data_IF_073164324457
#
_entry.id   IF_073164324457
#
_cell.length_a   1.000
_cell.length_b   1.000
_cell.length_c   1.000
_cell.angle_alpha   90.00
_cell.angle_beta   90.00
_cell.angle_gamma   90.00
#
_symmetry.space_group_name_H-M   'P 1'
#
loop_
_entity.id
_entity.type
_entity.pdbx_description
1 polymer ?
#
# COMPACT_ATOMS: atom_id res chain seq x y z
N UNK A 1 48.70 16.80 -18.16
CA UNK A 1 47.48 16.85 -17.22
C UNK A 1 46.00 16.80 -18.29
N UNK A 2 45.30 15.84 -18.36
CA UNK A 2 44.13 15.72 -19.53
C UNK A 2 42.96 16.37 -18.11
N UNK A 3 42.56 17.51 -18.75
CA UNK A 3 41.02 18.25 -18.15
C UNK A 3 40.03 17.84 -17.69
N UNK A 4 39.39 18.06 -16.98
CA UNK A 4 38.10 17.07 -16.88
C UNK A 4 37.31 17.66 -18.02
N UNK A 5 36.30 17.03 -18.89
CA UNK A 5 35.60 17.24 -19.80
C UNK A 5 34.23 17.50 -19.61
N UNK A 6 33.74 17.60 -18.49
CA UNK A 6 32.65 18.33 -17.92
C UNK A 6 32.72 18.12 -16.63
N UNK A 7 32.44 19.17 -16.06
CA UNK A 7 32.10 19.35 -14.28
C UNK A 7 30.81 19.75 -14.07
N UNK A 8 30.26 17.97 -13.18
CA UNK A 8 28.90 18.05 -12.84
C UNK A 8 28.75 19.23 -11.82
N UNK A 9 27.84 19.88 -11.76
CA UNK A 9 27.16 20.52 -10.46
C UNK A 9 25.77 19.98 -9.97
N UNK A 10 25.63 19.93 -8.50
CA UNK A 10 24.06 19.52 -7.97
C UNK A 10 23.90 20.73 -7.03
N UNK A 11 23.52 21.53 -7.07
CA UNK A 11 23.20 22.54 -5.54
C UNK A 11 24.56 23.45 -5.04
N UNK A 12 25.08 23.73 -6.31
CA UNK A 12 26.14 24.71 -6.34
C UNK A 12 27.36 23.80 -5.88
N UNK A 13 26.98 22.40 -5.42
CA UNK A 13 28.45 21.29 -5.20
C UNK A 13 29.14 21.20 -6.70
N UNK A 14 30.77 20.78 -6.83
CA UNK A 14 30.98 19.61 -7.87
C UNK A 14 30.58 18.39 -7.44
N UNK A 15 29.69 17.73 -8.51
CA UNK A 15 29.67 16.25 -7.85
C UNK A 15 30.09 15.63 -8.99
N UNK A 16 30.02 14.22 -8.76
CA UNK A 16 30.48 12.93 -9.98
C UNK A 16 29.42 11.91 -9.78
N UNK A 17 28.79 11.57 -10.58
CA UNK A 17 27.52 10.81 -10.59
C UNK A 17 27.96 9.02 -10.85
N UNK A 18 27.66 8.81 -10.17
CA UNK A 18 28.13 6.98 -10.27
C UNK A 18 26.62 6.16 -10.36
N UNK A 19 26.76 5.51 -11.76
CA UNK A 19 25.34 4.80 -12.10
C UNK A 19 26.06 3.46 -12.01
N UNK A 20 24.60 2.14 -11.91
CA UNK A 20 25.57 1.38 -11.81
C UNK A 20 23.82 0.23 -11.80
N UNK A 21 23.69 -0.80 -12.85
CA UNK A 21 22.39 -1.69 -12.97
C UNK A 21 22.05 -2.87 -12.04
N UNK A 22 21.05 -2.70 -11.35
CA UNK A 22 20.79 -3.75 -10.66
C UNK A 22 19.67 -4.87 -11.15
N UNK A 23 20.18 -5.54 -10.99
CA UNK A 23 18.78 -7.12 -10.84
C UNK A 23 17.48 -7.28 -10.11
N UNK A 24 16.65 -6.91 -10.59
CA UNK A 24 15.10 -6.35 -9.60
C UNK A 24 14.80 -7.95 -8.89
N UNK A 25 15.01 -9.17 -9.45
CA UNK A 25 14.76 -9.94 -9.36
C UNK A 25 15.65 -10.34 -7.93
N UNK A 26 16.50 -10.43 -8.19
CA UNK A 26 17.60 -10.76 -6.31
C UNK A 26 17.22 -9.82 -6.12
N UNK A 27 17.73 -8.11 -6.25
CA UNK A 27 17.78 -7.01 -5.03
C UNK A 27 17.07 -6.18 -5.69
N UNK A 28 15.93 -5.46 -4.78
CA UNK A 28 15.23 -4.41 -4.47
C UNK A 28 16.21 -3.22 -4.93
N UNK A 29 15.74 -2.20 -5.57
CA UNK A 29 16.28 -0.64 -5.37
C UNK A 29 16.81 -0.41 -3.69
N UNK A 30 15.65 -0.28 -2.93
CA UNK A 30 15.30 0.33 -1.53
C UNK A 30 16.53 -0.40 -0.69
N UNK A 31 16.92 -1.84 -1.33
CA UNK A 31 17.56 -2.68 -0.57
C UNK A 31 18.92 -2.66 -0.73
N UNK A 32 19.71 -1.88 -1.76
CA UNK A 32 20.67 -2.13 -2.63
C UNK A 32 21.16 -0.77 -1.91
N UNK A 33 20.17 0.62 -1.80
CA UNK A 33 20.30 2.36 -1.17
C UNK A 33 20.13 1.68 0.44
N UNK A 34 19.37 1.08 1.22
CA UNK A 34 19.58 0.60 2.53
C UNK A 34 21.07 0.04 2.98
N UNK A 35 21.70 -1.01 2.17
CA UNK A 35 23.01 -1.96 1.80
C UNK A 35 24.36 -0.77 2.13
N UNK A 36 24.25 -0.03 1.00
CA UNK A 36 24.90 1.43 0.29
C UNK A 36 25.17 2.08 1.96
N UNK A 37 24.16 2.61 2.27
CA UNK A 37 23.59 3.71 2.99
C UNK A 37 24.01 2.73 4.84
N UNK A 38 24.08 1.64 5.19
CA UNK A 38 24.62 1.35 6.01
C UNK A 38 25.59 0.24 6.41
N UNK A 39 26.20 0.31 4.96
CA UNK A 39 28.03 -0.67 4.61
C UNK A 39 28.76 0.52 4.12
N UNK A 40 29.14 0.93 3.40
CA UNK A 40 30.38 1.60 3.01
C UNK A 40 30.53 2.90 2.75
N UNK A 41 29.34 3.49 2.43
CA UNK A 41 29.08 5.09 2.24
C UNK A 41 29.49 5.67 2.95
N UNK A 42 29.18 5.64 4.41
CA UNK A 42 29.47 6.93 5.73
C UNK A 42 30.92 6.46 5.84
N UNK A 43 31.35 5.29 5.84
CA UNK A 43 33.12 5.07 5.93
C UNK A 43 34.02 5.83 4.55
N UNK A 44 33.32 6.13 3.81
CA UNK A 44 34.02 6.59 2.83
C UNK A 44 33.89 7.99 2.42
N UNK A 45 32.63 8.50 2.82
CA UNK A 45 32.21 9.91 3.03
C UNK A 45 33.16 10.51 4.31
N UNK A 46 33.02 10.10 5.37
CA UNK A 46 33.90 10.38 6.65
C UNK A 46 35.73 10.03 6.20
N UNK A 47 35.95 9.45 5.82
CA UNK A 47 38.01 9.10 5.05
C UNK A 47 37.86 10.41 4.33
N UNK A 48 37.28 10.50 3.42
CA UNK A 48 37.04 11.49 2.18
C UNK A 48 36.91 12.75 2.06
N UNK A 49 36.45 13.15 3.51
CA UNK A 49 35.37 14.51 3.40
C UNK A 49 33.97 15.09 2.80
N UNK A 50 33.32 13.72 2.04
CA UNK A 50 32.87 13.66 0.66
C UNK A 50 31.18 13.94 1.28
N UNK A 51 30.48 14.87 0.49
CA UNK A 51 28.85 14.12 1.08
C UNK A 51 28.15 13.65 -0.13
N UNK A 52 27.51 12.57 0.02
CA UNK A 52 26.68 11.96 -0.49
C UNK A 52 24.90 11.95 -0.86
N UNK A 53 24.80 11.69 -1.80
CA UNK A 53 23.24 11.54 -1.89
C UNK A 53 22.77 10.57 -2.78
N UNK A 54 21.35 9.19 -2.57
CA UNK A 54 21.38 9.24 -3.92
C UNK A 54 20.47 9.52 -4.69
N UNK A 55 20.41 10.11 -5.85
CA UNK A 55 19.75 10.49 -6.87
C UNK A 55 18.94 9.40 -7.65
N UNK A 56 18.27 10.26 -8.50
CA UNK A 56 16.92 9.38 -9.13
C UNK A 56 16.06 8.47 -8.76
N UNK A 57 16.00 7.17 -9.69
CA UNK A 57 14.74 6.51 -9.21
C UNK A 57 14.90 6.39 -7.76
N UNK A 58 16.53 6.47 -6.95
CA UNK A 58 15.68 5.82 -5.48
C UNK A 58 15.47 7.04 -5.03
N UNK A 59 15.59 8.30 -5.77
CA UNK A 59 14.73 9.59 -4.68
C UNK A 59 13.31 9.41 -5.43
N UNK A 60 12.80 9.59 -6.38
CA UNK A 60 11.73 9.41 -6.81
C UNK A 60 11.18 8.40 -5.91
N UNK A 61 11.27 6.96 -6.01
CA UNK A 61 10.80 6.08 -5.88
C UNK A 61 10.11 6.22 -3.66
N UNK A 62 11.38 6.50 -3.09
CA UNK A 62 11.08 7.65 -1.51
C UNK A 62 10.26 8.49 -1.88
N UNK A 63 10.28 10.00 -2.28
CA UNK A 63 8.97 10.63 -2.75
C UNK A 63 8.06 10.11 -2.85
N UNK A 64 7.85 9.04 -3.76
CA UNK A 64 6.52 8.51 -4.37
C UNK A 64 6.04 7.54 -3.33
N UNK A 65 6.84 6.99 -2.37
CA UNK A 65 6.58 6.34 -1.14
C UNK A 65 5.75 7.09 0.22
N UNK A 66 6.62 8.25 0.41
CA UNK A 66 6.05 9.23 0.99
C UNK A 66 4.37 10.09 0.90
N UNK A 67 4.53 10.20 -0.46
CA UNK A 67 3.58 11.11 -1.02
C UNK A 67 2.19 9.74 -1.31
N UNK A 68 2.37 8.72 -1.09
CA UNK A 68 1.61 7.44 -1.12
C UNK A 68 0.91 7.46 0.43
N UNK A 69 1.91 7.23 1.28
CA UNK A 69 2.16 7.70 2.63
C UNK A 69 0.95 8.39 3.25
N UNK A 70 0.85 9.86 2.54
CA UNK A 70 0.08 10.81 3.16
C UNK A 70 -1.11 10.73 2.12
N UNK A 71 -1.50 10.09 1.20
CA UNK A 71 -2.64 9.58 0.59
C UNK A 71 -3.08 8.33 1.33
N UNK A 72 -2.68 7.43 1.43
CA UNK A 72 -3.32 6.77 2.36
C UNK A 72 -3.70 7.52 3.76
N UNK A 73 -3.15 7.89 4.34
CA UNK A 73 -3.64 8.44 5.77
C UNK A 73 -5.15 9.59 5.24
N UNK A 74 -5.19 10.11 4.25
CA UNK A 74 -5.86 11.63 3.52
C UNK A 74 -7.23 10.43 3.80
N UNK A 75 -6.66 9.67 2.79
CA UNK A 75 -8.18 8.58 2.29
C UNK A 75 -8.62 8.08 3.23
N UNK A 76 -8.03 7.40 4.57
CA UNK A 76 -8.40 6.44 5.82
C UNK A 76 -9.10 7.74 6.66
N UNK A 77 -8.74 8.75 6.69
CA UNK A 77 -9.74 9.66 7.54
C UNK A 77 -10.54 10.29 6.61
N UNK A 78 -10.35 10.67 5.51
CA UNK A 78 -11.78 10.81 4.37
C UNK A 78 -12.78 9.70 5.01
N UNK A 79 -12.74 8.54 4.63
CA UNK A 79 -13.41 7.89 4.95
C UNK A 79 -14.12 7.27 6.26
N UNK A 80 -13.40 7.70 7.37
CA UNK A 80 -13.75 7.97 8.67
C UNK A 80 -14.70 9.08 8.85
N UNK A 81 -14.81 10.31 8.13
CA UNK A 81 -15.41 11.07 8.63
C UNK A 81 -16.68 10.90 8.05
N UNK A 82 -16.46 10.74 6.37
CA UNK A 82 -17.99 9.97 5.51
C UNK A 82 -18.64 9.02 6.71
N UNK A 83 -18.05 8.04 7.28
CA UNK A 83 -18.79 6.79 8.30
C UNK A 83 -19.47 7.13 9.13
N UNK A 84 -18.61 8.39 10.18
CA UNK A 84 -19.25 8.95 11.13
C UNK A 84 -19.96 10.14 10.92
N UNK A 85 -20.38 10.36 9.64
CA UNK A 85 -21.80 11.35 9.46
C UNK A 85 -22.77 10.20 9.27
N UNK A 86 -22.46 8.71 8.55
CA UNK A 86 -23.26 8.22 7.97
C UNK A 86 -24.22 7.08 8.96
N UNK A 87 -23.03 6.97 9.89
CA UNK A 87 -23.38 6.44 11.60
C UNK A 87 -24.13 7.30 12.40
N UNK A 88 -23.61 8.56 12.22
CA UNK A 88 -24.00 9.12 13.15
C UNK A 88 -23.33 8.85 14.81
N UNK A 89 -22.32 8.05 14.57
CA UNK A 89 -21.45 7.37 15.76
C UNK A 89 -19.93 7.50 15.75
N UNK A 90 -18.99 7.69 16.37
CA UNK A 90 -17.53 7.82 16.79
C UNK A 90 -17.19 6.83 16.44
N UNK A 91 -17.89 5.34 16.70
CA UNK A 91 -17.20 4.05 17.31
C UNK A 91 -17.57 3.10 16.46
N UNK A 92 -18.75 2.91 15.51
CA UNK A 92 -19.11 2.25 14.81
C UNK A 92 -18.24 2.57 13.12
N UNK A 93 -17.87 3.74 12.81
CA UNK A 93 -16.65 3.59 11.90
C UNK A 93 -15.56 3.08 12.02
N UNK A 94 -15.26 3.04 13.35
CA UNK A 94 -13.46 2.33 13.87
C UNK A 94 -14.01 0.58 13.50
N UNK A 95 -15.34 0.36 13.97
CA UNK A 95 -15.38 -1.32 13.83
C UNK A 95 -15.68 -1.46 12.48
N UNK A 96 -16.08 -0.88 11.59
CA UNK A 96 -16.02 -0.70 10.07
C UNK A 96 -14.26 -1.00 9.53
N UNK A 97 -13.72 -0.01 9.73
CA UNK A 97 -12.36 0.58 9.38
C UNK A 97 -11.52 -0.79 10.11
N UNK A 98 -11.67 -1.63 11.18
CA UNK A 98 -11.47 -2.53 11.62
C UNK A 98 -10.61 -3.93 10.70
N UNK A 99 -11.17 -3.93 9.41
CA UNK A 99 -11.09 -4.79 8.87
C UNK A 99 -10.26 -4.42 7.58
N UNK A 100 -9.89 -3.66 7.89
CA UNK A 100 -8.57 -3.13 6.80
C UNK A 100 -7.36 -3.78 6.81
N UNK A 101 -7.07 -4.01 7.91
CA UNK A 101 -5.50 -5.12 8.58
C UNK A 101 -5.63 -6.31 7.93
N UNK A 102 -7.01 -6.77 8.18
CA UNK A 102 -7.47 -8.35 7.22
C UNK A 102 -7.07 -8.22 5.65
N UNK A 103 -7.30 -7.44 5.18
CA UNK A 103 -6.97 -6.89 3.76
C UNK A 103 -5.58 -6.68 3.33
N UNK A 104 -4.55 -6.21 4.13
CA UNK A 104 -3.63 -5.72 4.12
C UNK A 104 -2.67 -7.62 4.16
N UNK A 105 -3.15 -8.11 5.48
CA UNK A 105 -2.41 -9.49 5.56
C UNK A 105 -3.41 -10.68 4.34
N UNK A 106 -4.37 -10.74 4.23
CA UNK A 106 -4.98 -11.44 3.03
C UNK A 106 -3.63 -10.86 1.58
N UNK A 107 -3.73 -9.79 1.38
CA UNK A 107 -2.60 -9.26 0.21
C UNK A 107 -1.37 -9.44 0.44
N UNK A 108 -0.82 -9.57 1.82
CA UNK A 108 0.68 -9.98 1.47
C UNK A 108 0.78 -11.63 1.62
N UNK A 109 -0.52 -12.14 2.49
CA UNK A 109 -0.05 -13.75 2.30
C UNK A 109 -0.13 -14.35 0.47
N UNK A 110 -1.21 -13.55 -0.17
CA UNK A 110 -1.53 -13.99 -1.53
C UNK A 110 -0.12 -13.22 -2.29
N UNK A 111 0.76 -12.35 -1.99
CA UNK A 111 1.84 -12.28 -2.65
C UNK A 111 3.08 -13.07 -2.52
N UNK A 112 2.89 -13.62 -1.34
CA UNK A 112 3.53 -14.51 -0.94
C UNK A 112 3.20 -15.91 -1.76
N UNK A 113 2.45 -16.62 -1.21
CA UNK A 113 1.72 -17.52 -2.04
C UNK A 113 1.89 -17.30 -3.51
N UNK A 114 2.05 -16.89 -4.15
CA UNK A 114 2.44 -16.27 -5.88
C UNK A 114 3.87 -15.94 -6.45
N UNK A 115 4.58 -15.68 -5.47
CA UNK A 115 5.83 -15.25 -5.42
C UNK A 115 6.36 -14.30 -5.80
N UNK A 116 5.08 -13.01 -5.82
CA UNK A 116 5.38 -11.56 -6.24
C UNK A 116 5.63 -10.81 -5.34
N UNK A 117 6.53 -9.41 -4.86
CA UNK A 117 6.75 -8.76 -4.38
C UNK A 117 6.09 -7.74 -4.26
N UNK A 118 5.78 -7.32 -3.01
CA UNK A 118 4.99 -5.64 -2.96
C UNK A 118 5.58 -4.63 -3.45
N UNK A 119 5.30 -4.38 -4.51
CA UNK A 119 5.37 -2.94 -4.94
C UNK A 119 4.58 -1.65 -4.90
N UNK A 120 5.01 -0.45 -5.43
CA UNK A 120 3.98 0.59 -4.93
C UNK A 120 2.98 0.36 -5.18
N UNK A 121 2.38 -0.72 -6.81
CA UNK A 121 1.31 -0.46 -7.46
C UNK A 121 0.22 -1.39 -6.80
N UNK A 122 1.12 -2.14 -5.85
CA UNK A 122 0.40 -3.07 -5.12
C UNK A 122 -0.58 -2.48 -4.27
N UNK A 123 0.38 -1.10 -3.36
CA UNK A 123 0.04 -0.61 -1.97
C UNK A 123 -1.14 0.16 -2.36
N UNK A 124 -0.93 0.61 -3.84
CA UNK A 124 -2.43 1.56 -4.15
C UNK A 124 -3.20 0.70 -4.56
N UNK A 125 -3.39 -0.59 -4.93
CA UNK A 125 -4.57 -1.48 -5.45
C UNK A 125 -4.76 -1.97 -3.61
N UNK A 126 -4.07 -2.01 -3.01
CA UNK A 126 -4.63 -2.34 -1.79
C UNK A 126 -5.86 -0.89 -1.08
N UNK A 127 -5.20 -0.07 -1.26
CA UNK A 127 -6.04 1.13 -0.98
C UNK A 127 -7.09 1.08 -1.37
N UNK A 128 -7.12 0.73 -3.06
CA UNK A 128 -8.61 0.55 -3.67
C UNK A 128 -9.46 -0.83 -3.25
N UNK A 129 -8.45 -1.74 -2.67
CA UNK A 129 -9.24 -2.57 -1.87
C UNK A 129 -9.43 -2.27 -0.61
N UNK A 130 -9.28 -1.72 0.14
CA UNK A 130 -9.87 -1.24 1.43
C UNK A 130 -10.92 -0.70 0.81
N UNK A 131 -11.62 0.41 0.22
CA UNK A 131 -12.89 0.79 -0.51
C UNK A 131 -13.85 -0.47 -0.39
N UNK A 132 -13.72 -2.02 -0.99
CA UNK A 132 -14.37 -2.74 -1.22
C UNK A 132 -14.34 -3.78 0.26
N UNK A 133 -13.34 -3.93 0.86
CA UNK A 133 -14.13 -4.29 2.33
C UNK A 133 -14.25 -3.77 3.23
N UNK A 134 -14.57 -1.78 3.25
CA UNK A 134 -15.26 -1.27 3.90
C UNK A 134 -16.81 -1.15 3.68
N UNK A 135 -17.35 -1.53 2.25
CA UNK A 135 -18.57 -1.10 1.76
C UNK A 135 -19.16 -2.77 2.64
N UNK A 136 -18.59 -3.97 2.64
CA UNK A 136 -19.13 -5.28 2.77
C UNK A 136 -19.24 -5.18 4.05
N UNK A 137 -18.72 -4.03 4.45
CA UNK A 137 -18.38 -4.25 6.56
C UNK A 137 -19.57 -2.94 7.03
N UNK A 138 -19.92 -2.45 6.02
CA UNK A 138 -21.09 -1.11 6.48
C UNK A 138 -21.97 -1.82 5.90
N UNK A 139 -22.31 -2.61 5.00
CA UNK A 139 -23.91 -3.36 5.17
C UNK A 139 -23.84 -4.80 6.40
N UNK A 140 -22.70 -4.73 6.99
CA UNK A 140 -23.00 -5.78 7.75
C UNK A 140 -23.06 -5.17 9.25
N UNK A 141 -22.40 -4.11 9.55
CA UNK A 141 -22.65 -3.00 10.72
C UNK A 141 -23.86 -2.85 10.61
N UNK A 142 -24.25 -2.00 9.89
CA UNK A 142 -25.88 -1.53 9.65
C UNK A 142 -27.03 -2.49 9.56
N UNK A 143 -26.84 -3.77 9.50
CA UNK A 143 -27.73 -4.87 10.01
C UNK A 143 -27.70 -5.26 11.23
N UNK A 144 -26.57 -5.51 12.11
CA UNK A 144 -26.44 -5.44 12.99
C UNK A 144 -26.92 -3.93 14.23
N UNK A 145 -26.88 -2.98 13.81
CA UNK A 145 -27.72 -1.93 14.27
C UNK A 145 -28.93 -2.05 14.36
N UNK A 146 -29.70 -2.16 13.12
CA UNK A 146 -31.02 -2.73 12.85
C UNK A 146 -31.50 -3.45 13.88
N UNK A 147 -30.49 -4.76 13.90
CA UNK A 147 -31.18 -5.89 15.07
C UNK A 147 -31.26 -5.78 16.18
N UNK A 148 -30.15 -4.86 16.73
CA UNK A 148 -29.70 -4.65 17.93
C UNK A 148 -30.94 -3.13 18.53
N UNK A 149 -31.49 -2.50 17.11
CA UNK A 149 -32.39 -1.26 17.61
C UNK A 149 -33.61 -2.51 17.65
N UNK A 150 -33.99 -3.34 17.13
CA UNK A 150 -35.62 -4.35 17.18
C UNK A 150 -35.41 -4.93 18.95
N UNK A 151 -34.24 -5.04 19.28
CA UNK A 151 -34.05 -5.45 20.68
C UNK A 151 -33.25 -7.08 20.96
N UNK A 152 -32.81 -7.22 19.87
CA UNK A 152 -31.69 -8.61 20.20
C UNK A 152 -30.31 -8.07 20.74
N UNK A 153 -30.30 -9.24 21.92
CA UNK A 153 -28.58 -9.06 22.25
C UNK A 153 -27.99 -8.87 21.51
N UNK A 154 -26.65 -8.23 22.02
CA UNK A 154 -25.98 -8.00 20.98
C UNK A 154 -24.81 -9.32 20.40
N UNK A 155 -25.32 -10.30 21.29
CA UNK A 155 -24.67 -11.74 20.49
C UNK A 155 -25.11 -12.32 19.44
N UNK A 156 -27.27 -12.37 19.94
CA UNK A 156 -27.93 -12.62 18.73
C UNK A 156 -28.15 -11.96 17.43
N UNK A 157 -28.11 -10.76 17.37
CA UNK A 157 -27.44 -9.35 16.54
C UNK A 157 -26.25 -9.67 15.73
N UNK A 158 -25.55 -9.89 15.85
CA UNK A 158 -24.08 -10.37 15.40
C UNK A 158 -24.52 -11.62 14.86
N UNK A 159 -24.51 -12.64 15.27
CA UNK A 159 -25.02 -13.94 14.33
C UNK A 159 -25.95 -13.66 13.58
N UNK A 160 -27.13 -13.58 13.79
CA UNK A 160 -28.07 -13.20 12.94
C UNK A 160 -28.21 -12.41 11.49
N UNK A 161 -27.05 -10.93 11.94
CA UNK A 161 -26.42 -9.91 10.87
C UNK A 161 -25.63 -10.60 9.85
N UNK A 162 -24.68 -11.52 10.53
CA UNK A 162 -23.36 -12.24 9.69
C UNK A 162 -24.34 -13.31 8.90
N UNK A 163 -25.53 -13.58 9.08
CA UNK A 163 -26.07 -15.22 8.51
C UNK A 163 -27.10 -14.54 7.41
N UNK A 164 -27.73 -13.15 7.98
CA UNK A 164 -28.58 -12.48 6.87
C UNK A 164 -27.56 -12.07 5.29
N UNK A 165 -26.15 -11.39 6.15
CA UNK A 165 -25.03 -11.04 4.91
C UNK A 165 -24.35 -11.86 4.38
N UNK A 166 -24.37 -13.14 4.77
CA UNK A 166 -23.42 -14.01 4.26
C UNK A 166 -23.14 -14.30 3.22
N UNK A 167 -24.46 -14.12 2.23
CA UNK A 167 -24.53 -14.68 1.19
C UNK A 167 -24.22 -13.45 -0.18
N UNK A 168 -24.47 -12.58 0.29
CA UNK A 168 -24.17 -10.76 -0.27
C UNK A 168 -23.04 -10.94 -0.38
N UNK A 169 -21.99 -10.93 0.81
CA UNK A 169 -20.75 -10.47 1.18
C UNK A 169 -19.84 -11.83 0.33
N UNK A 170 -20.11 -13.10 0.22
CA UNK A 170 -19.16 -13.97 -0.65
C UNK A 170 -19.84 -13.67 -1.97
N UNK A 171 -20.95 -13.27 -2.71
CA UNK A 171 -21.14 -13.07 -3.68
C UNK A 171 -20.14 -11.54 -4.64
N UNK A 172 -20.16 -10.78 -3.87
CA UNK A 172 -19.13 -9.71 -4.14
C UNK A 172 -18.11 -9.87 -4.37
N UNK A 173 -17.59 -11.02 -3.08
CA UNK A 173 -16.47 -11.08 -2.91
C UNK A 173 -15.88 -11.96 -4.30
N UNK A 174 -16.67 -13.12 -4.85
CA UNK A 174 -16.52 -14.12 -5.67
C UNK A 174 -16.38 -13.34 -6.92
N UNK A 175 -17.15 -11.89 -7.14
CA UNK A 175 -17.31 -11.38 -7.95
C UNK A 175 -16.30 -10.74 -8.74
N UNK A 176 -15.47 -10.01 -7.53
CA UNK A 176 -14.89 -9.09 -7.59
C UNK A 176 -13.61 -10.30 -7.68
N UNK A 177 -13.32 -11.13 -6.90
CA UNK A 177 -12.02 -11.59 -7.67
C UNK A 177 -12.21 -12.75 -8.73
N UNK A 178 -13.44 -13.14 -9.72
CA UNK A 178 -13.71 -13.24 -11.02
C UNK A 178 -13.20 -12.26 -11.58
N UNK A 179 -13.91 -11.10 -11.62
CA UNK A 179 -13.54 -10.18 -12.52
C UNK A 179 -11.93 -9.11 -12.66
N UNK A 180 -10.87 -9.63 -11.24
CA UNK A 180 -9.91 -9.22 -11.68
C UNK A 180 -8.83 -10.37 -11.54
N UNK A 181 -9.15 -11.52 -11.51
CA UNK A 181 -8.42 -13.05 -12.14
C UNK A 181 -7.92 -12.87 -13.98
N UNK A 182 -9.00 -12.48 -14.81
CA UNK A 182 -7.99 -12.16 -16.00
C UNK A 182 -6.91 -11.30 -15.77
N UNK A 183 -7.28 -10.41 -15.28
CA UNK A 183 -6.34 -9.39 -14.99
C UNK A 183 -4.71 -10.00 -14.85
N UNK A 184 -4.80 -10.93 -13.83
CA UNK A 184 -3.76 -11.76 -12.80
C UNK A 184 -3.04 -12.81 -13.93
N UNK A 185 -3.91 -13.03 -14.53
CA UNK A 185 -3.33 -14.08 -15.89
C UNK A 185 -2.42 -13.36 -17.10
N UNK A 186 -2.78 -12.29 -17.49
CA UNK A 186 -2.76 -11.44 -18.51
C UNK A 186 -1.37 -11.01 -18.17
N UNK A 187 -0.64 -11.58 -19.40
CA UNK A 187 1.21 -11.88 -19.52
C UNK A 187 1.81 -10.36 -20.42
N UNK A 188 0.83 -9.95 -21.16
CA UNK A 188 1.05 -8.74 -21.59
C UNK A 188 2.45 -7.56 -20.90
N UNK A 189 3.11 -7.46 -22.37
CA UNK A 189 4.42 -6.19 -21.33
C UNK A 189 3.87 -5.10 -21.14
N UNK A 190 2.72 -4.89 -21.59
CA UNK A 190 1.73 -3.57 -21.02
C UNK A 190 1.40 -3.24 -19.48
N UNK A 191 1.15 -4.47 -19.15
CA UNK A 191 0.19 -4.97 -18.06
C UNK A 191 1.40 -4.68 -16.52
N UNK A 192 2.70 -5.27 -17.21
CA UNK A 192 3.40 -5.15 -16.10
C UNK A 192 4.52 -4.02 -15.49
N UNK A 193 4.00 -2.86 -16.48
CA UNK A 193 4.33 -1.98 -15.89
C UNK A 193 3.73 -0.27 -15.89
N UNK A 194 2.04 -0.91 -15.84
CA UNK A 194 0.95 -0.22 -14.91
C UNK A 194 1.68 -0.25 -13.43
#
# INVERSE_FOLDING_TARGET
>A
KQGFSAIQRRDGKTAVAITGDLDSDILTTDQAIKVLTEGPMPQIAQRYGLSWEFSGRAEESARAFEDLQIGVMIALAAIYIILAWVFSDYWRPIAVMAIIPFGIVGAVFGHWLLGYKLTMMSLISLLGLAGILVNDSIVLVSRMDERLSEGEDLREAAVGASRDRLRAVLLTSLTTIGGLVPLLFEQSVQAKFM
#
